data_IF_970726835684
#
_entry.id   IF_970726835684
#
_cell.length_a   1.000
_cell.length_b   1.000
_cell.length_c   1.000
_cell.angle_alpha   90.00
_cell.angle_beta   90.00
_cell.angle_gamma   90.00
#
_symmetry.space_group_name_H-M   'P 1'
#
loop_
_entity.id
_entity.type
_entity.pdbx_description
1 polymer ?
#
# COMPACT_ATOMS: atom_id res chain seq x y z
N UNK A 1 18.48 4.71 2.43
CA UNK A 1 16.92 5.80 1.48
C UNK A 1 16.34 5.70 2.60
N UNK A 2 16.02 6.98 2.83
CA UNK A 2 14.94 7.39 3.26
C UNK A 2 13.53 6.85 3.15
N UNK A 3 12.76 7.31 4.29
CA UNK A 3 11.56 6.68 3.59
C UNK A 3 10.85 7.18 2.64
N UNK A 4 10.84 8.75 2.24
CA UNK A 4 10.21 9.49 1.10
C UNK A 4 10.75 9.14 0.34
N UNK A 5 11.92 8.82 -0.12
CA UNK A 5 12.82 8.64 -1.07
C UNK A 5 12.61 6.71 -1.16
N UNK A 6 12.13 6.08 -0.35
CA UNK A 6 11.52 4.62 -0.49
C UNK A 6 10.61 5.20 -1.04
N UNK A 7 9.39 5.47 -1.05
CA UNK A 7 7.95 5.64 -1.38
C UNK A 7 7.94 6.37 -2.69
N UNK A 8 9.11 7.45 -2.90
CA UNK A 8 8.95 7.90 -4.35
C UNK A 8 9.72 6.55 -5.25
N UNK A 9 10.29 5.70 -5.15
CA UNK A 9 10.42 4.41 -6.01
C UNK A 9 9.82 3.27 -5.78
N UNK A 10 8.49 3.19 -5.04
CA UNK A 10 7.66 2.12 -4.92
C UNK A 10 6.69 2.81 -5.62
N UNK A 11 6.39 4.33 -5.76
CA UNK A 11 5.17 5.16 -6.69
C UNK A 11 5.83 4.76 -8.04
N UNK A 12 7.06 5.01 -8.59
CA UNK A 12 7.64 4.96 -9.82
C UNK A 12 7.98 3.83 -10.19
N UNK A 13 8.13 2.64 -9.91
CA UNK A 13 7.63 0.90 -9.76
C UNK A 13 6.33 0.69 -10.37
N UNK A 14 4.79 1.78 -9.56
CA UNK A 14 3.79 1.11 -9.73
C UNK A 14 3.86 1.81 -10.81
N UNK A 15 3.75 2.90 -10.94
CA UNK A 15 3.54 3.62 -12.57
C UNK A 15 4.46 2.65 -13.78
N UNK A 16 5.54 2.18 -13.11
CA UNK A 16 6.18 1.35 -14.73
C UNK A 16 5.61 0.23 -14.77
N UNK A 17 4.62 -0.11 -14.03
CA UNK A 17 4.42 -1.52 -14.03
C UNK A 17 2.69 -1.09 -15.06
N UNK A 18 2.22 0.09 -14.01
CA UNK A 18 0.60 0.19 -15.28
C UNK A 18 0.83 0.59 -16.20
N UNK A 19 2.59 0.93 -16.59
CA UNK A 19 2.67 1.42 -18.20
C UNK A 19 2.82 -0.10 -19.23
N UNK A 20 3.04 -0.88 -18.76
CA UNK A 20 2.88 -2.43 -19.07
C UNK A 20 1.29 -2.54 -20.01
N UNK A 21 0.09 -1.77 -19.50
CA UNK A 21 -1.32 -1.94 -19.86
C UNK A 21 -1.20 -1.92 -21.38
N UNK A 22 -1.92 -2.98 -22.07
CA UNK A 22 -2.15 -3.33 -23.24
C UNK A 22 -3.89 -3.43 -23.11
N UNK A 23 -4.58 -2.79 -24.37
CA UNK A 23 -6.09 -3.28 -24.24
C UNK A 23 -6.62 -4.52 -25.50
N UNK A 24 -7.92 -4.66 -24.98
CA UNK A 24 -8.54 -5.67 -26.25
C UNK A 24 -10.08 -5.12 -26.05
N UNK A 25 -10.41 -4.96 -27.37
CA UNK A 25 -11.71 -3.82 -27.61
C UNK A 25 -12.32 -5.74 -27.78
N UNK A 26 -13.57 -6.18 -27.25
CA UNK A 26 -14.90 -7.02 -27.39
C UNK A 26 -15.71 -5.77 -28.50
N UNK A 27 -15.92 -6.23 -30.20
CA UNK A 27 -16.23 -5.75 -30.53
C UNK A 27 -18.30 -5.67 -30.34
N UNK A 28 -18.39 -7.00 -29.83
CA UNK A 28 -19.69 -7.48 -29.87
C UNK A 28 -20.21 -6.59 -28.87
N UNK A 29 -20.04 -6.72 -27.95
CA UNK A 29 -20.37 -5.82 -26.36
C UNK A 29 -19.63 -4.34 -26.38
N UNK A 30 -18.61 -3.94 -27.20
CA UNK A 30 -18.40 -2.61 -26.95
C UNK A 30 -17.42 -2.65 -25.76
N UNK A 31 -16.79 -3.21 -25.30
CA UNK A 31 -16.29 -3.14 -23.79
C UNK A 31 -14.47 -3.50 -24.25
N UNK A 32 -13.94 -2.66 -23.38
CA UNK A 32 -12.46 -2.60 -23.90
C UNK A 32 -12.44 -3.02 -22.65
N UNK A 33 -11.34 -4.31 -22.84
CA UNK A 33 -10.65 -5.03 -21.70
C UNK A 33 -8.78 -4.64 -21.55
N UNK A 34 -8.69 -4.31 -20.25
CA UNK A 34 -7.17 -3.95 -19.79
C UNK A 34 -6.42 -5.14 -19.69
N UNK A 35 -5.57 -5.45 -20.00
CA UNK A 35 -3.85 -6.00 -19.20
C UNK A 35 -3.06 -5.98 -19.07
N UNK A 36 -2.82 -6.08 -17.86
CA UNK A 36 -1.13 -5.92 -17.32
C UNK A 36 0.02 -7.11 -17.77
N UNK A 37 1.44 -6.63 -17.94
CA UNK A 37 2.59 -7.32 -17.34
C UNK A 37 3.16 -6.66 -16.85
N UNK A 38 3.19 -6.87 -15.57
CA UNK A 38 3.85 -6.28 -14.57
C UNK A 38 4.85 -6.77 -14.24
N UNK A 39 6.10 -6.33 -13.67
CA UNK A 39 7.28 -6.70 -12.45
C UNK A 39 7.20 -6.51 -11.70
N UNK A 40 6.29 -5.39 -10.59
CA UNK A 40 6.99 -5.38 -9.36
C UNK A 40 5.40 -5.53 -8.57
N UNK A 41 4.40 -5.48 -8.72
CA UNK A 41 2.36 -5.44 -8.38
C UNK A 41 1.91 -6.00 -8.96
N UNK A 42 0.89 -6.86 -8.26
CA UNK A 42 -0.25 -7.11 -9.13
C UNK A 42 -1.49 -5.87 -8.76
N UNK A 43 -1.08 -5.16 -10.29
CA UNK A 43 -1.82 -4.14 -10.63
C UNK A 43 -3.32 -4.78 -10.38
N UNK A 44 -3.82 -5.65 -11.24
CA UNK A 44 -5.62 -5.83 -11.53
C UNK A 44 -5.70 -5.72 -10.17
N UNK A 45 -5.19 -6.39 -9.37
CA UNK A 45 -5.90 -6.12 -7.39
C UNK A 45 -5.59 -5.34 -7.57
N UNK A 46 -4.77 -4.18 -7.27
CA UNK A 46 -4.66 -2.83 -6.42
C UNK A 46 -5.92 -2.00 -7.35
N UNK A 47 -5.59 -1.97 -8.60
CA UNK A 47 -6.29 -1.25 -9.44
C UNK A 47 -8.37 -1.47 -9.11
N UNK A 48 -8.28 -2.38 -8.86
CA UNK A 48 -9.78 -3.29 -8.59
C UNK A 48 -10.21 -2.63 -6.86
N UNK A 49 -9.07 -3.01 -6.25
CA UNK A 49 -9.83 -2.67 -4.94
C UNK A 49 -9.84 -0.88 -4.36
N UNK A 50 -8.66 -0.27 -4.82
CA UNK A 50 -8.66 0.91 -4.73
C UNK A 50 -9.67 1.81 -5.63
N UNK A 51 -10.75 1.15 -6.82
CA UNK A 51 -11.20 1.29 -7.69
C UNK A 51 -11.12 2.79 -8.39
N UNK A 52 -9.70 2.40 -9.17
CA UNK A 52 -9.00 3.28 -9.71
C UNK A 52 -9.05 3.38 -11.53
N UNK A 53 -9.70 4.65 -11.82
CA UNK A 53 -9.83 5.18 -13.35
C UNK A 53 -8.22 4.58 -14.36
N UNK A 54 -8.38 3.54 -14.83
CA UNK A 54 -7.32 3.16 -15.77
C UNK A 54 -6.66 4.01 -16.77
N UNK A 55 -7.92 4.54 -17.06
CA UNK A 55 -7.37 5.28 -18.59
C UNK A 55 -6.32 6.22 -18.39
N UNK A 56 -6.40 6.97 -17.05
CA UNK A 56 -5.69 8.19 -17.42
C UNK A 56 -4.26 7.98 -15.88
N UNK A 57 -3.96 7.21 -15.99
CA UNK A 57 -2.99 7.19 -14.68
C UNK A 57 -1.41 8.11 -14.76
N UNK A 58 -1.16 8.88 -14.22
CA UNK A 58 0.26 9.54 -13.96
C UNK A 58 0.91 9.06 -13.43
N UNK A 59 1.97 9.66 -13.11
CA UNK A 59 3.60 9.41 -11.82
C UNK A 59 2.56 10.03 -10.73
N UNK A 60 2.19 11.14 -10.59
CA UNK A 60 1.40 12.32 -9.39
C UNK A 60 0.02 11.19 -9.10
N UNK A 61 -0.33 10.75 -9.73
CA UNK A 61 -1.51 9.57 -9.57
C UNK A 61 -1.55 8.14 -9.02
N UNK A 62 -0.29 7.87 -9.08
CA UNK A 62 0.63 6.66 -8.74
C UNK A 62 1.19 7.00 -7.26
N UNK A 63 1.84 8.15 -7.21
CA UNK A 63 2.02 8.79 -5.65
C UNK A 63 0.68 9.14 -4.22
N UNK A 64 -0.42 9.63 -5.40
CA UNK A 64 -1.43 9.34 -4.46
C UNK A 64 -1.96 7.83 -4.06
N UNK A 65 -2.09 7.14 -5.17
CA UNK A 65 -2.90 6.25 -4.57
C UNK A 65 -2.05 5.61 -3.91
N UNK A 66 -0.33 5.07 -4.44
CA UNK A 66 0.93 4.65 -3.27
C UNK A 66 0.42 5.45 -1.47
N UNK A 67 0.11 6.21 -1.68
CA UNK A 67 -0.18 7.07 -0.17
C UNK A 67 -1.63 6.48 0.05
N UNK A 68 -2.49 6.06 -0.61
CA UNK A 68 -3.78 5.47 -0.21
C UNK A 68 -3.96 4.20 0.50
N UNK A 69 -2.99 3.33 -0.39
CA UNK A 69 -2.51 2.07 0.00
C UNK A 69 -1.49 1.95 1.32
N UNK A 70 -1.05 3.55 2.15
CA UNK A 70 -0.69 3.19 3.14
C UNK A 70 -1.32 3.53 3.80
N UNK A 71 -2.49 4.09 3.90
CA UNK A 71 -4.10 5.07 4.83
C UNK A 71 -3.82 6.35 4.72
N UNK A 72 -3.03 6.86 4.11
CA UNK A 72 -3.32 8.45 4.18
C UNK A 72 -4.01 8.96 2.76
N UNK A 73 -4.63 9.81 2.69
CA UNK A 73 -5.67 10.48 1.92
C UNK A 73 -5.12 11.03 0.45
N UNK A 74 -3.47 11.63 0.48
CA UNK A 74 -2.55 12.13 -0.10
C UNK A 74 -1.66 11.92 -0.20
N UNK A 75 -0.35 12.26 -1.12
CA UNK A 75 1.25 11.86 -1.16
C UNK A 75 1.42 13.36 -0.33
N UNK A 76 1.23 13.86 -0.44
CA UNK A 76 1.79 15.44 0.49
C UNK A 76 1.44 15.30 1.75
N UNK A 77 0.43 14.24 2.42
CA UNK A 77 0.37 14.12 3.55
C UNK A 77 1.21 12.72 4.18
N UNK A 78 1.48 11.87 3.76
CA UNK A 78 2.16 10.66 3.94
C UNK A 78 3.69 11.96 4.18
N UNK A 79 4.63 12.27 2.81
CA UNK A 79 5.83 12.89 2.95
C UNK A 79 5.84 13.81 3.98
N UNK A 80 4.75 14.80 4.48
CA UNK A 80 5.02 15.67 5.67
C UNK A 80 5.23 15.19 7.12
N UNK A 81 4.70 13.65 7.10
CA UNK A 81 4.05 13.13 8.26
C UNK A 81 5.57 12.81 9.12
N UNK A 82 5.28 12.63 10.37
CA UNK A 82 6.10 12.86 11.26
C UNK A 82 7.75 11.59 10.90
N UNK A 83 9.02 11.33 11.08
CA UNK A 83 9.53 10.37 11.04
C UNK A 83 9.16 8.69 11.46
N UNK A 84 8.47 9.24 12.84
CA UNK A 84 7.94 7.51 13.22
C UNK A 84 6.73 7.34 12.16
N UNK A 85 5.79 8.04 11.82
CA UNK A 85 4.76 7.70 11.12
C UNK A 85 5.64 7.26 9.85
N UNK A 86 6.35 8.07 9.04
CA UNK A 86 7.06 7.75 7.95
C UNK A 86 7.37 5.91 7.82
N UNK A 87 8.32 5.88 9.29
CA UNK A 87 8.84 4.29 9.35
C UNK A 87 7.55 3.44 9.66
N UNK A 88 6.74 3.27 10.62
CA UNK A 88 5.63 3.10 10.14
C UNK A 88 5.04 2.60 9.14
N UNK A 89 4.96 3.71 7.99
CA UNK A 89 3.84 3.30 7.01
C UNK A 89 5.13 2.45 5.90
N UNK A 90 6.23 2.26 5.91
CA UNK A 90 7.18 1.76 5.38
C UNK A 90 6.86 0.26 5.98
N UNK A 91 7.13 0.55 7.29
CA UNK A 91 6.89 -1.13 7.83
C UNK A 91 6.12 -1.74 7.13
N UNK A 92 4.97 -0.96 7.43
CA UNK A 92 3.39 -1.71 6.97
C UNK A 92 3.73 -2.14 5.40
N UNK A 93 4.23 -1.51 4.83
CA UNK A 93 3.95 -1.83 3.26
C UNK A 93 5.10 -3.26 3.29
N UNK A 94 6.34 -3.23 3.90
CA UNK A 94 7.44 -4.35 3.95
C UNK A 94 6.66 -5.50 4.70
N UNK A 95 5.85 -5.54 5.22
CA UNK A 95 5.01 -6.49 6.05
C UNK A 95 3.64 -6.79 5.84
N UNK A 96 3.30 -6.47 4.43
CA UNK A 96 1.79 -6.35 4.14
C UNK A 96 1.48 -8.37 4.30
N UNK A 97 2.49 -9.36 3.99
CA UNK A 97 2.21 -10.64 4.29
C UNK A 97 1.62 -10.95 6.14
N UNK A 98 2.01 -10.13 6.63
CA UNK A 98 2.14 -11.01 7.76
C UNK A 98 0.60 -9.93 8.29
N UNK A 99 0.53 -8.98 7.95
CA UNK A 99 -0.69 -8.13 8.38
C UNK A 99 -1.11 -7.13 7.36
N UNK A 100 -2.61 -6.79 7.04
CA UNK A 100 -2.72 -5.98 5.86
C UNK A 100 -3.10 -4.05 6.89
N UNK A 101 -3.16 -3.47 6.34
CA UNK A 101 -3.47 -1.95 6.08
C UNK A 101 -4.94 -2.11 7.63
N UNK A 102 -6.07 -2.65 7.07
CA UNK A 102 -7.37 -2.34 7.85
C UNK A 102 -6.82 -3.42 9.02
N UNK A 103 -6.67 -4.66 9.26
CA UNK A 103 -6.28 -4.82 10.38
C UNK A 103 -5.24 -4.61 11.36
N UNK A 104 -4.14 -3.86 10.39
CA UNK A 104 -3.18 -3.00 11.64
C UNK A 104 -4.71 -2.10 12.41
N UNK A 105 -5.30 -1.00 11.66
CA UNK A 105 -6.03 -0.39 12.00
C UNK A 105 -6.75 -0.77 12.64
N UNK A 106 -7.34 -1.89 12.83
CA UNK A 106 -8.39 -2.52 13.90
C UNK A 106 -8.06 -3.40 15.07
N UNK A 107 -6.70 -3.65 15.16
CA UNK A 107 -5.06 -3.96 15.80
C UNK A 107 -5.45 -2.98 17.03
N UNK A 108 -4.84 -1.96 16.75
CA UNK A 108 -4.13 -0.81 16.85
C UNK A 108 -5.81 -0.05 17.41
N UNK A 109 -6.85 0.21 17.60
CA UNK A 109 -8.37 0.61 18.00
C UNK A 109 -8.59 -0.36 19.26
N UNK A 110 -8.02 -1.55 19.03
CA UNK A 110 -8.80 -2.51 20.13
C UNK A 110 -7.67 -2.24 21.46
N UNK A 111 -6.14 -2.13 21.16
CA UNK A 111 -4.69 -2.23 21.81
C UNK A 111 -5.49 -0.63 22.51
N UNK A 112 -5.69 0.54 21.75
CA UNK A 112 -5.70 1.51 22.48
C UNK A 112 -7.28 1.90 23.08
N UNK A 113 -8.26 1.13 23.06
CA UNK A 113 -8.88 1.00 23.80
C UNK A 113 -8.99 0.27 25.25
N UNK A 114 -8.30 -1.31 24.70
CA UNK A 114 -7.82 -2.12 25.90
C UNK A 114 -7.09 -0.84 27.17
N UNK A 115 -5.93 -0.05 26.72
CA UNK A 115 -5.25 0.52 27.38
C UNK A 115 -5.75 2.08 27.73
N UNK A 116 -7.00 2.27 27.27
CA UNK A 116 -8.10 3.41 27.49
C UNK A 116 -6.80 4.92 27.20
N UNK A 117 -6.06 4.77 26.44
CA UNK A 117 -5.24 5.19 25.89
C UNK A 117 -4.82 5.58 24.45
N UNK A 118 -4.64 6.20 23.59
CA UNK A 118 -4.27 7.07 22.09
C UNK A 118 -3.13 6.67 22.69
N UNK A 119 -2.31 5.75 21.63
CA UNK A 119 -0.85 5.79 21.70
C UNK A 119 -0.57 7.09 20.21
N UNK A 120 0.59 7.64 20.56
CA UNK A 120 1.66 8.78 19.88
C UNK A 120 2.07 7.62 18.86
N UNK A 121 2.57 8.66 17.48
CA UNK A 121 3.32 7.62 16.44
C UNK A 121 4.27 7.21 16.78
N UNK A 122 5.46 7.45 17.55
CA UNK A 122 6.46 6.61 17.99
C UNK A 122 5.89 5.38 19.05
N UNK A 123 4.93 5.37 19.57
CA UNK A 123 4.03 4.04 20.20
C UNK A 123 4.08 3.10 19.13
N UNK A 124 2.78 4.01 18.50
CA UNK A 124 2.30 3.03 17.19
C UNK A 124 3.48 2.25 16.19
N UNK A 125 4.09 2.60 15.97
CA UNK A 125 5.69 1.91 15.44
C UNK A 125 6.67 1.20 15.96
N UNK A 126 6.77 1.60 17.48
CA UNK A 126 7.16 0.70 18.65
C UNK A 126 6.18 -1.15 18.56
N UNK A 127 5.13 -0.62 18.77
CA UNK A 127 4.01 -1.95 18.90
C UNK A 127 4.11 -2.75 17.60
N UNK A 128 4.19 -2.17 16.64
CA UNK A 128 4.26 -2.68 15.11
C UNK A 128 5.76 -3.43 14.76
N UNK A 129 6.42 -2.72 15.43
CA UNK A 129 7.73 -3.45 15.32
C UNK A 129 7.89 -5.06 16.24
N UNK A 130 7.28 -4.82 17.82
CA UNK A 130 7.80 -5.73 18.31
C UNK A 130 6.37 -6.89 18.12
N UNK A 131 5.53 -6.44 17.72
CA UNK A 131 4.17 -7.51 17.47
C UNK A 131 4.23 -8.08 15.99
N UNK A 132 4.52 -7.36 14.73
CA UNK A 132 5.01 -7.75 13.34
C UNK A 132 6.11 -8.03 12.64
N UNK A 133 7.02 -6.85 12.89
CA UNK A 133 8.66 -7.20 12.55
C UNK A 133 9.09 -8.01 13.47
N UNK A 134 9.20 -8.32 14.37
CA UNK A 134 10.35 -9.31 15.05
C UNK A 134 9.82 -10.60 15.85
N UNK A 135 8.02 -10.89 15.32
CA UNK A 135 7.71 -11.81 15.71
C UNK A 135 7.34 -12.97 14.18
N UNK A 136 7.61 -14.05 14.24
CA UNK A 136 7.04 -14.64 12.74
C UNK A 136 5.77 -15.72 13.15
N UNK A 137 5.04 -15.53 12.23
CA UNK A 137 3.81 -16.78 12.59
C UNK A 137 2.93 -16.03 11.87
N UNK A 138 2.92 -14.65 11.72
CA UNK A 138 1.76 -13.94 10.96
C UNK A 138 1.59 -14.14 9.84
N UNK A 139 0.21 -14.00 9.72
CA UNK A 139 -0.18 -14.36 7.84
C UNK A 139 -0.73 -13.56 7.64
N UNK A 140 -1.15 -12.74 6.36
CA UNK A 140 -2.18 -12.11 5.96
C UNK A 140 -2.80 -13.02 4.91
N UNK A 141 -4.04 -13.34 5.20
CA UNK A 141 -4.50 -14.02 4.49
C UNK A 141 -4.76 -13.55 2.80
N UNK A 142 -5.46 -12.79 2.93
CA UNK A 142 -5.17 -11.81 1.12
C UNK A 142 -3.70 -11.38 0.91
N UNK A 143 -2.81 -11.65 1.34
CA UNK A 143 -1.42 -11.32 0.95
C UNK A 143 -0.45 -10.40 0.54
N UNK A 144 0.39 -10.56 -0.32
CA UNK A 144 1.30 -9.39 -1.03
C UNK A 144 0.94 -8.59 -2.09
N UNK A 145 0.61 -7.09 -2.42
CA UNK A 145 0.37 -6.65 -3.70
C UNK A 145 1.75 -6.57 -4.70
N UNK A 146 2.94 -6.76 -4.06
CA UNK A 146 4.16 -6.61 -4.64
C UNK A 146 4.28 -8.94 -5.19
N UNK A 147 4.52 -8.68 -6.64
CA UNK A 147 4.92 -9.82 -7.11
C UNK A 147 6.25 -10.54 -6.51
N UNK A 148 5.84 -12.23 -6.18
CA UNK A 148 7.32 -12.68 -5.83
C UNK A 148 7.88 -13.24 -7.37
N UNK A 149 9.23 -12.51 -6.91
CA UNK A 149 10.43 -13.02 -8.86
C UNK A 149 11.01 -14.01 -7.56
#
# INVERSE_FOLDING_TARGET
MSPVEYFKLQAKKLFKDYKTKSKKVDQDLGITYYFYSPTYYDIDRIFGEYDWDEKNFSLMKAQHLFAHMLGYRKWGELINSSDAELELAKLLWENQHKIGLEDWSMYLIRAEARNNKRFEARERLEIFRQVFVEVDGHRNPFGDYRLKI
#
